data_IF_684255593094
#
_entry.id   IF_684255593094
#
_cell.length_a   1.000
_cell.length_b   1.000
_cell.length_c   1.000
_cell.angle_alpha   90.00
_cell.angle_beta   90.00
_cell.angle_gamma   90.00
#
_symmetry.space_group_name_H-M   'P 1'
#
loop_
_entity.id
_entity.type
_entity.pdbx_description
1 polymer ?
#
# COMPACT_ATOMS: atom_id res chain seq x y z
N UNK A 1 -9.02 1.61 13.13
CA UNK A 1 -8.88 0.28 13.32
C UNK A 1 -9.27 0.07 11.49
N UNK A 2 -8.76 -0.60 10.52
CA UNK A 2 -8.86 -1.08 9.78
C UNK A 2 -9.69 -2.72 9.34
N UNK A 3 -10.70 -3.14 9.61
CA UNK A 3 -11.31 -4.85 9.27
C UNK A 3 -11.57 -4.90 7.79
N UNK A 4 -10.54 -6.03 7.23
CA UNK A 4 -10.87 -6.19 5.80
C UNK A 4 -11.54 -7.48 6.32
N UNK A 5 -12.54 -7.72 5.26
CA UNK A 5 -13.41 -9.42 4.88
C UNK A 5 -13.16 -10.10 3.58
N UNK A 6 -12.45 -10.55 3.87
CA UNK A 6 -12.54 -11.29 2.25
C UNK A 6 -13.26 -12.60 2.58
N UNK A 7 -14.30 -13.19 1.25
CA UNK A 7 -14.75 -14.08 1.14
C UNK A 7 -13.75 -15.35 0.68
N UNK A 8 -14.30 -16.16 1.51
CA UNK A 8 -14.18 -17.64 1.22
C UNK A 8 -13.93 -18.59 -0.50
N UNK A 9 -12.97 -18.45 -1.19
CA UNK A 9 -12.81 -18.73 -2.51
C UNK A 9 -13.21 -17.60 -3.59
N UNK A 10 -11.84 -16.70 -3.01
CA UNK A 10 -11.93 -15.51 -4.63
C UNK A 10 -10.78 -15.54 -5.05
N UNK A 11 -9.98 -16.79 -5.55
CA UNK A 11 -9.16 -17.19 -6.22
C UNK A 11 -7.87 -16.38 -6.52
N UNK A 12 -6.79 -16.87 -7.29
CA UNK A 12 -5.59 -15.49 -6.83
C UNK A 12 -5.12 -14.70 -7.47
N UNK A 13 -6.05 -13.45 -6.34
CA UNK A 13 -5.59 -11.95 -6.88
C UNK A 13 -4.01 -12.40 -6.22
N UNK A 14 -2.97 -12.22 -6.69
CA UNK A 14 -1.72 -12.17 -6.76
C UNK A 14 -1.80 -10.89 -6.47
N UNK A 15 -2.26 -9.65 -7.16
CA UNK A 15 -1.82 -8.37 -6.74
C UNK A 15 -3.26 -7.55 -6.02
N UNK A 16 -3.64 -6.62 -5.10
CA UNK A 16 -4.34 -5.77 -5.48
C UNK A 16 -3.76 -4.49 -5.10
N UNK A 17 -4.75 -3.44 -5.98
CA UNK A 17 -4.50 -1.88 -5.58
C UNK A 17 -5.54 -1.20 -5.59
N UNK A 18 -5.01 -0.63 -3.77
CA UNK A 18 -6.26 0.07 -3.05
C UNK A 18 -5.82 2.07 -3.60
N UNK A 19 -6.75 2.75 -4.02
CA UNK A 19 -6.66 4.22 -4.20
C UNK A 19 -7.06 4.66 -3.20
N UNK A 20 -6.69 5.90 -2.78
CA UNK A 20 -7.46 6.80 -2.13
C UNK A 20 -6.15 8.34 -1.39
N UNK A 21 -6.95 8.72 -0.76
CA UNK A 21 -6.36 10.28 0.37
C UNK A 21 -5.93 10.02 1.40
N UNK A 22 -4.81 10.88 1.42
CA UNK A 22 -4.25 10.74 2.94
C UNK A 22 -3.88 11.98 3.61
N UNK A 23 -3.47 12.36 4.58
CA UNK A 23 -3.04 13.60 5.28
C UNK A 23 -1.45 12.93 5.12
N UNK A 24 -0.62 13.82 4.27
CA UNK A 24 1.03 13.14 4.45
C UNK A 24 1.62 13.28 5.79
N UNK A 25 2.26 13.19 6.55
CA UNK A 25 3.13 12.74 7.68
C UNK A 25 4.71 13.45 7.15
N UNK A 26 4.85 13.82 6.36
CA UNK A 26 6.25 14.41 5.51
C UNK A 26 6.42 13.49 4.28
N UNK A 27 6.40 12.16 3.87
CA UNK A 27 6.70 11.23 2.91
C UNK A 27 6.65 12.04 1.61
N UNK A 28 6.04 12.94 1.29
CA UNK A 28 6.11 13.41 -0.04
C UNK A 28 7.15 14.84 -0.04
N UNK A 29 7.72 14.92 1.25
CA UNK A 29 8.34 16.10 1.68
C UNK A 29 7.60 17.31 2.42
N UNK A 30 8.95 17.61 3.30
CA UNK A 30 7.95 18.64 4.00
C UNK A 30 7.08 19.92 3.27
N UNK A 31 6.85 20.28 2.23
CA UNK A 31 6.01 21.12 2.14
C UNK A 31 4.52 20.82 2.11
N UNK A 32 4.55 19.31 2.14
CA UNK A 32 3.32 18.58 2.16
C UNK A 32 2.86 18.08 3.24
N UNK A 33 3.52 18.20 4.28
CA UNK A 33 2.94 18.04 5.64
C UNK A 33 1.62 18.25 6.27
N UNK A 34 0.87 17.60 6.11
CA UNK A 34 -0.27 17.87 6.56
C UNK A 34 -1.50 18.31 5.67
N UNK A 35 -0.69 18.22 4.61
CA UNK A 35 -1.78 18.39 3.24
C UNK A 35 -2.24 16.78 2.82
N UNK A 36 -3.48 16.65 2.20
CA UNK A 36 -4.10 15.70 1.58
C UNK A 36 -3.65 15.23 0.10
N UNK A 37 -3.00 14.05 0.33
CA UNK A 37 -2.33 13.55 -1.10
C UNK A 37 -2.89 12.17 -1.66
N UNK A 38 -2.90 12.33 -3.14
CA UNK A 38 -3.18 10.74 -3.79
C UNK A 38 -2.27 9.86 -3.06
N UNK A 39 -3.06 8.55 -2.38
CA UNK A 39 -1.81 7.42 -2.69
C UNK A 39 -2.59 6.04 -3.10
N UNK A 40 -1.61 5.39 -3.23
CA UNK A 40 -2.16 4.07 -3.89
C UNK A 40 -1.30 3.04 -3.21
N UNK A 41 -2.15 1.68 -2.60
CA UNK A 41 -1.80 0.69 -1.75
C UNK A 41 -1.68 -0.63 -2.28
N UNK A 42 -0.21 -1.15 -2.86
CA UNK A 42 -0.30 -2.48 -3.52
C UNK A 42 0.41 -3.83 -2.45
N UNK A 43 -0.81 -4.43 -2.97
CA UNK A 43 -0.76 -5.76 -1.83
C UNK A 43 -0.58 -6.56 -2.78
N UNK A 44 0.89 -7.45 -2.89
CA UNK A 44 0.96 -8.39 -4.07
C UNK A 44 1.38 -9.91 -3.11
N UNK A 45 0.44 -10.75 -3.31
CA UNK A 45 0.39 -12.59 -2.93
C UNK A 45 1.90 -12.94 -4.03
N UNK A 46 2.75 -13.28 -3.77
CA UNK A 46 3.73 -14.01 -4.45
C UNK A 46 4.42 -15.37 -4.37
N UNK A 47 2.98 -15.55 -3.38
CA UNK A 47 3.36 -17.48 -2.84
C UNK A 47 2.76 -17.18 -1.37
N UNK A 48 2.75 -18.67 -0.92
CA UNK A 48 1.55 -18.92 0.44
C UNK A 48 2.90 -18.14 1.20
N UNK A 49 4.26 -18.30 0.94
CA UNK A 49 4.98 -17.61 2.19
C UNK A 49 5.33 -16.05 1.87
N UNK A 50 5.12 -15.23 0.75
CA UNK A 50 5.98 -14.23 0.87
C UNK A 50 4.56 -13.33 0.33
N UNK A 51 4.29 -12.09 1.35
CA UNK A 51 3.57 -11.04 0.82
C UNK A 51 4.49 -9.86 0.54
N UNK A 52 3.96 -9.00 -0.50
CA UNK A 52 4.61 -7.48 -0.62
C UNK A 52 3.54 -6.38 0.18
N UNK A 53 3.92 -5.55 0.51
CA UNK A 53 2.60 -4.56 0.87
C UNK A 53 3.80 -3.24 -0.10
N UNK A 54 3.31 -2.07 -0.42
CA UNK A 54 3.77 -1.14 -0.80
C UNK A 54 2.76 0.18 -0.86
N UNK A 55 3.28 0.77 -0.09
CA UNK A 55 2.32 2.23 -0.27
C UNK A 55 3.05 3.67 -1.14
N UNK A 56 2.50 3.83 -2.41
CA UNK A 56 3.26 4.82 -3.00
C UNK A 56 2.07 6.01 -2.66
N UNK A 57 2.80 7.28 -2.94
CA UNK A 57 2.11 8.32 -2.70
C UNK A 57 2.58 9.29 -4.15
N UNK A 58 1.57 10.15 -4.44
CA UNK A 58 1.73 11.43 -6.16
C UNK A 58 1.73 12.84 -5.07
N UNK A 59 2.81 13.40 -4.84
CA UNK A 59 2.90 14.51 -4.48
C UNK A 59 2.23 15.61 -5.64
N UNK A 60 1.77 16.87 -5.52
CA UNK A 60 1.33 17.22 -6.94
C UNK A 60 2.72 17.82 -7.44
N UNK A 61 2.58 17.74 -8.81
CA UNK A 61 3.35 18.23 -9.68
C UNK A 61 4.06 16.96 -10.25
N UNK A 62 4.30 16.04 -9.14
CA UNK A 62 5.13 14.90 -9.06
C UNK A 62 5.00 13.44 -9.54
N UNK A 63 5.37 12.66 -9.91
CA UNK A 63 4.87 11.29 -10.57
C UNK A 63 4.97 10.85 -8.90
N UNK A 64 4.26 9.50 -9.12
CA UNK A 64 4.37 8.32 -8.20
C UNK A 64 5.38 7.95 -7.81
N UNK A 65 5.56 8.29 -5.75
CA UNK A 65 7.00 7.76 -5.63
C UNK A 65 6.87 6.49 -4.38
N UNK A 66 7.35 5.30 -4.52
CA UNK A 66 7.19 4.47 -3.03
C UNK A 66 8.18 5.21 -1.84
N UNK A 67 6.66 5.31 -0.92
CA UNK A 67 7.07 5.41 0.09
C UNK A 67 7.80 4.46 1.35
N UNK A 68 6.55 3.33 1.67
CA UNK A 68 7.17 2.52 2.51
C UNK A 68 7.40 0.89 1.41
N UNK A 69 7.73 -0.09 2.00
CA UNK A 69 7.88 -1.27 1.15
C UNK A 69 8.08 -1.86 2.36
N UNK A 70 6.83 -3.30 2.97
CA UNK A 70 6.75 -4.12 3.59
C UNK A 70 6.78 -5.55 3.11
N UNK A 71 7.55 -6.66 3.62
CA UNK A 71 8.16 -7.87 2.60
C UNK A 71 7.67 -8.94 3.80
N UNK A 72 6.66 -9.60 4.41
CA UNK A 72 5.97 -10.76 4.94
C UNK A 72 6.56 -11.67 4.55
N UNK A 73 7.20 -12.65 5.31
CA UNK A 73 7.65 -14.19 5.08
C UNK A 73 6.96 -14.75 6.31
N UNK A 74 6.06 -15.77 5.81
CA UNK A 74 5.52 -16.52 6.47
C UNK A 74 6.81 -17.60 7.40
N UNK A 75 6.42 -17.96 8.84
CA UNK A 75 7.22 -18.72 9.84
C UNK A 75 6.31 -19.64 10.08
N UNK A 76 5.53 -19.77 9.48
CA UNK A 76 4.49 -21.14 10.28
C UNK A 76 3.31 -21.83 9.38
N UNK A 77 2.70 -23.20 9.66
CA UNK A 77 1.32 -23.06 8.75
C UNK A 77 0.65 -22.09 9.92
#
# INVERSE_FOLDING_TARGET
MMRYASSTGSGPQTRIDLFGTFVDQGVAGEAFVGKTIPMRTLIRIEGPDRHVIELYFTSPGKGEALATRAVYTRTGP
#
